data_IF_214953447028
#
_entry.id   IF_214953447028
#
_cell.length_a   1.000
_cell.length_b   1.000
_cell.length_c   1.000
_cell.angle_alpha   90.00
_cell.angle_beta   90.00
_cell.angle_gamma   90.00
#
_symmetry.space_group_name_H-M   'P 1'
#
loop_
_entity.id
_entity.type
_entity.pdbx_description
1 polymer ?
#
# COMPACT_ATOMS: atom_id res chain seq x y z
N UNK A 1 -12.45 -28.25 -6.22
CA UNK A 1 -11.75 -28.38 -5.39
C UNK A 1 -12.68 -28.93 -4.42
N UNK A 2 -13.30 -29.83 -4.09
CA UNK A 2 -14.56 -30.14 -2.57
C UNK A 2 -14.29 -29.58 -1.86
N UNK A 3 -15.29 -28.33 -1.24
CA UNK A 3 -15.34 -27.79 -0.20
C UNK A 3 -15.49 -28.67 0.70
N UNK A 4 -14.37 -28.08 2.21
CA UNK A 4 -14.87 -29.01 3.59
C UNK A 4 -16.17 -29.30 3.81
N UNK A 5 -17.15 -30.48 4.55
CA UNK A 5 -17.88 -30.28 5.16
C UNK A 5 -17.92 -29.36 6.29
N UNK A 6 -18.83 -28.09 7.05
CA UNK A 6 -18.79 -27.51 7.74
C UNK A 6 -19.10 -28.27 9.06
N UNK A 7 -19.84 -29.32 9.07
CA UNK A 7 -21.20 -30.29 10.32
C UNK A 7 -19.29 -30.95 10.73
N UNK A 8 -18.55 -31.16 10.08
CA UNK A 8 -17.40 -31.99 10.40
C UNK A 8 -16.61 -31.12 11.53
N UNK A 9 -16.63 -30.23 12.02
CA UNK A 9 -16.11 -29.36 12.73
C UNK A 9 -16.69 -29.22 14.11
N UNK A 10 -18.08 -29.44 14.22
CA UNK A 10 -19.14 -29.24 15.15
C UNK A 10 -18.69 -30.45 16.31
N UNK A 11 -18.44 -31.25 15.70
CA UNK A 11 -18.07 -32.49 16.93
C UNK A 11 -16.64 -32.55 16.76
N UNK A 12 -15.95 -31.95 16.81
CA UNK A 12 -14.51 -32.12 17.26
C UNK A 12 -14.60 -31.51 19.13
N UNK A 13 -13.57 -32.34 19.34
CA UNK A 13 -13.49 -31.88 21.03
C UNK A 13 -12.19 -30.38 20.93
N UNK A 14 -12.18 -29.90 22.35
CA UNK A 14 -10.95 -28.83 21.72
C UNK A 14 -10.14 -28.69 21.69
N UNK A 15 -9.35 -30.26 22.04
CA UNK A 15 -7.70 -29.90 22.14
C UNK A 15 -7.86 -29.96 20.28
N UNK A 16 -8.71 -31.07 19.64
CA UNK A 16 -8.31 -30.99 17.66
C UNK A 16 -8.72 -29.69 17.80
N UNK A 17 -9.78 -29.13 17.89
CA UNK A 17 -10.11 -27.71 17.48
C UNK A 17 -8.66 -26.72 17.34
N UNK A 18 -8.16 -26.79 18.48
CA UNK A 18 -6.71 -26.31 18.66
C UNK A 18 -5.89 -25.94 17.60
N UNK A 19 -5.90 -27.50 17.45
CA UNK A 19 -4.66 -28.36 16.32
C UNK A 19 -4.88 -27.97 15.14
N UNK A 20 -6.19 -27.99 14.41
CA UNK A 20 -7.10 -27.59 13.09
C UNK A 20 -6.35 -26.23 13.05
N UNK A 21 -6.86 -25.13 13.99
CA UNK A 21 -6.69 -23.89 13.79
C UNK A 21 -5.55 -23.50 13.87
N UNK A 22 -4.54 -24.32 14.60
CA UNK A 22 -2.93 -23.82 14.31
C UNK A 22 -2.74 -24.12 12.81
N UNK A 23 -3.28 -25.40 12.60
CA UNK A 23 -2.85 -25.70 10.79
C UNK A 23 -3.10 -25.20 10.04
N UNK A 24 -4.60 -24.34 10.35
CA UNK A 24 -4.96 -23.38 9.35
C UNK A 24 -4.47 -21.95 9.12
N UNK A 25 -3.85 -21.64 10.47
CA UNK A 25 -3.53 -20.26 10.75
C UNK A 25 -1.86 -20.57 9.96
N UNK A 26 -1.17 -22.06 10.25
CA UNK A 26 0.38 -21.80 9.05
C UNK A 26 -0.23 -22.15 7.27
N UNK A 27 -1.35 -22.92 6.73
CA UNK A 27 -1.60 -23.20 5.82
C UNK A 27 -1.72 -21.70 5.14
N UNK A 28 -2.94 -20.86 5.87
CA UNK A 28 -2.81 -19.26 5.64
C UNK A 28 -2.04 -18.48 5.31
N UNK A 29 -1.03 -18.17 6.35
CA UNK A 29 0.03 -17.76 6.22
C UNK A 29 1.03 -17.89 5.31
N UNK A 30 1.18 -19.62 4.57
CA UNK A 30 1.93 -19.85 3.84
C UNK A 30 0.96 -19.65 2.18
N UNK A 31 -0.05 -19.95 1.90
CA UNK A 31 -0.81 -19.45 0.99
C UNK A 31 -0.85 -17.57 0.49
N UNK A 32 -0.81 -17.02 1.48
CA UNK A 32 -0.84 -15.67 0.94
C UNK A 32 0.34 -15.34 1.27
N UNK A 33 1.48 -16.01 1.22
CA UNK A 33 2.85 -15.22 0.85
C UNK A 33 3.21 -15.98 -0.65
N UNK A 34 2.79 -16.90 -0.82
CA UNK A 34 2.93 -17.68 -1.93
C UNK A 34 1.81 -16.87 -3.16
N UNK A 35 0.17 -16.28 -2.73
CA UNK A 35 -0.20 -15.59 -3.74
C UNK A 35 0.19 -14.54 -3.76
N UNK A 36 0.76 -13.71 -2.69
CA UNK A 36 1.78 -12.37 -3.09
C UNK A 36 2.75 -12.40 -4.23
N UNK A 37 3.49 -13.49 -4.28
CA UNK A 37 4.91 -13.40 -4.41
C UNK A 37 4.32 -13.88 -6.20
N UNK A 38 3.12 -14.71 -6.70
CA UNK A 38 2.88 -14.99 -7.47
C UNK A 38 2.08 -14.36 -8.45
N UNK A 39 1.42 -12.98 -7.43
CA UNK A 39 0.39 -11.53 -7.86
C UNK A 39 1.63 -10.81 -8.59
N UNK A 40 2.81 -10.47 -7.56
CA UNK A 40 4.12 -9.96 -7.73
C UNK A 40 4.43 -10.04 -9.08
N UNK A 41 5.30 -11.36 -9.59
CA UNK A 41 5.32 -11.70 -10.57
C UNK A 41 4.71 -11.49 -11.59
N UNK A 42 3.08 -11.94 -11.49
CA UNK A 42 2.33 -11.56 -12.80
C UNK A 42 1.88 -9.92 -13.19
N UNK A 43 2.36 -8.95 -12.01
CA UNK A 43 2.48 -8.18 -12.35
C UNK A 43 3.94 -7.25 -12.89
N UNK A 44 4.94 -8.16 -12.91
CA UNK A 44 6.34 -7.97 -13.68
C UNK A 44 5.99 -8.38 -15.16
N UNK A 45 5.28 -9.18 -14.96
CA UNK A 45 5.22 -10.02 -16.50
C UNK A 45 4.60 -8.80 -17.17
N UNK A 46 3.28 -8.20 -17.07
CA UNK A 46 2.25 -7.40 -17.36
C UNK A 46 3.08 -5.98 -17.30
N UNK A 47 4.04 -6.01 -17.03
CA UNK A 47 4.87 -4.21 -16.83
C UNK A 47 3.78 -3.36 -16.00
N UNK A 48 3.31 -4.16 -15.01
CA UNK A 48 1.91 -3.11 -14.00
C UNK A 48 3.63 -2.23 -12.90
N UNK A 49 3.11 -1.51 -12.78
CA UNK A 49 4.15 -0.61 -11.62
C UNK A 49 4.14 -1.62 -10.35
N UNK A 50 5.29 -2.24 -9.15
CA UNK A 50 5.16 -2.98 -8.77
C UNK A 50 4.47 -2.23 -7.33
N UNK A 51 4.26 -3.38 -6.45
CA UNK A 51 3.10 -3.55 -5.51
C UNK A 51 4.04 -2.68 -4.75
N UNK A 52 3.29 -1.38 -4.49
CA UNK A 52 3.57 -0.14 -3.21
C UNK A 52 3.79 -1.15 -1.80
N UNK A 53 5.07 -0.36 -1.24
CA UNK A 53 5.51 -1.26 0.00
C UNK A 53 4.48 -0.73 1.07
N UNK A 54 3.96 -1.19 2.08
CA UNK A 54 3.60 -1.23 2.93
C UNK A 54 3.22 -0.43 4.00
N UNK A 55 3.85 0.54 3.49
CA UNK A 55 4.02 1.80 4.50
C UNK A 55 2.31 2.13 5.11
N UNK A 56 2.90 2.61 6.65
CA UNK A 56 1.65 2.99 6.96
C UNK A 56 1.73 4.58 7.19
N UNK A 57 1.24 4.81 5.59
CA UNK A 57 1.01 5.79 5.21
C UNK A 57 -0.34 6.73 5.36
N UNK A 58 -0.56 7.34 6.51
CA UNK A 58 -2.22 7.77 7.20
C UNK A 58 -2.81 7.83 5.61
N UNK A 59 -4.01 7.45 5.43
CA UNK A 59 -4.66 7.49 4.30
C UNK A 59 -5.56 9.09 4.64
N UNK A 60 -4.75 9.82 4.32
CA UNK A 60 -5.11 11.09 3.91
C UNK A 60 -6.64 11.87 4.45
N UNK A 61 -7.52 10.54 4.41
CA UNK A 61 -8.72 11.09 5.11
C UNK A 61 -8.59 10.93 6.87
N UNK A 62 -7.38 11.29 7.34
CA UNK A 62 -7.26 11.71 9.09
C UNK A 62 -7.03 13.07 8.91
N UNK A 63 -7.16 13.90 7.93
CA UNK A 63 -7.04 15.70 7.93
C UNK A 63 -8.75 16.16 8.27
N UNK A 64 -9.40 14.84 7.70
CA UNK A 64 -10.86 15.08 7.52
C UNK A 64 -11.93 15.16 8.74
N UNK A 65 -11.47 14.73 9.73
CA UNK A 65 -11.55 14.74 10.91
C UNK A 65 -10.83 15.11 12.08
N UNK A 66 -9.90 15.55 11.89
CA UNK A 66 -8.76 16.34 12.57
C UNK A 66 -9.52 18.00 12.87
N UNK A 67 -9.56 18.70 13.85
CA UNK A 67 -9.64 19.79 14.36
C UNK A 67 -8.66 20.97 13.38
N UNK A 68 -9.41 21.70 12.71
CA UNK A 68 -8.86 22.64 11.29
C UNK A 68 -7.89 23.16 12.35
N UNK A 69 -6.75 22.84 12.34
CA UNK A 69 -5.27 24.13 12.26
C UNK A 69 -5.49 25.22 11.55
N UNK A 70 -5.86 26.36 12.78
CA UNK A 70 -5.28 27.66 11.50
C UNK A 70 -4.38 28.11 10.87
N UNK A 71 -4.81 27.95 9.74
CA UNK A 71 -3.61 28.09 8.10
C UNK A 71 -2.65 29.84 9.14
N UNK A 72 -1.28 29.22 9.50
CA UNK A 72 -0.43 30.64 10.03
C UNK A 72 -0.41 31.13 8.76
N UNK A 73 0.52 32.56 8.71
CA UNK A 73 0.69 33.28 7.82
C UNK A 73 1.76 32.86 6.70
N UNK A 74 1.24 32.86 5.37
CA UNK A 74 1.75 32.10 4.19
C UNK A 74 2.63 33.79 3.98
N UNK A 75 3.93 33.38 4.11
CA UNK A 75 5.57 34.22 2.96
C UNK A 75 4.86 34.46 1.92
N UNK A 76 4.51 35.48 1.59
CA UNK A 76 4.44 35.76 0.14
C UNK A 76 5.71 35.70 -0.22
N UNK A 77 5.77 35.32 -1.69
CA UNK A 77 7.02 34.58 -2.25
C UNK A 77 7.36 36.40 -2.80
N UNK A 78 8.34 37.24 -3.18
CA UNK A 78 8.77 37.91 -3.41
C UNK A 78 8.45 38.00 -4.89
N UNK A 79 8.73 39.66 -5.74
CA UNK A 79 8.10 39.37 -7.11
C UNK A 79 9.06 38.64 -8.32
N UNK A 80 8.87 38.12 -9.33
CA UNK A 80 9.17 37.13 -10.23
C UNK A 80 10.45 38.35 -10.86
N UNK A 81 11.71 37.47 -10.38
CA UNK A 81 13.15 38.17 -11.00
C UNK A 81 12.81 37.56 -12.42
N UNK A 82 12.90 38.18 -13.52
CA UNK A 82 12.73 37.88 -15.15
C UNK A 82 14.72 37.57 -15.44
N UNK A 83 14.89 36.22 -15.71
CA UNK A 83 16.39 36.64 -16.53
C UNK A 83 16.33 37.18 -17.69
N UNK A 84 17.49 38.17 -17.07
CA UNK A 84 17.46 39.19 -19.36
C UNK A 84 18.71 37.83 -19.88
N UNK A 85 18.07 37.53 -20.65
CA UNK A 85 19.02 36.78 -21.58
C UNK A 85 20.17 37.80 -22.79
N UNK A 86 21.14 37.68 -22.25
CA UNK A 86 22.32 39.12 -23.20
C UNK A 86 22.20 38.50 -24.46
N UNK A 87 21.68 38.87 -25.83
CA UNK A 87 22.28 38.02 -27.00
C UNK A 87 23.75 38.92 -27.98
N UNK A 88 24.52 38.09 -27.87
CA UNK A 88 25.68 38.96 -28.53
C UNK A 88 25.74 38.76 -29.80
N UNK A 89 25.67 40.95 -30.63
CA UNK A 89 25.90 40.39 -31.75
C UNK A 89 27.62 40.68 -32.14
N UNK A 90 27.80 39.73 -33.19
CA UNK A 90 28.99 39.70 -33.87
C UNK A 90 29.54 40.57 -35.24
N UNK A 91 29.98 41.97 -35.16
CA UNK A 91 30.28 42.58 -36.44
C UNK A 91 31.22 41.85 -36.87
N UNK A 92 31.17 41.72 -38.29
CA UNK A 92 32.05 40.87 -39.44
C UNK A 92 33.41 41.41 -39.59
#
# INVERSE_FOLDING_TARGET
MAQPDPTSVETLGLSDLRVLVGTLIEQTQRLTAENRALRDEIARLKGLPPRPPTRQTPSGMEKATGAAKIPGAVRRRGPVQERCTLTREVML
#
